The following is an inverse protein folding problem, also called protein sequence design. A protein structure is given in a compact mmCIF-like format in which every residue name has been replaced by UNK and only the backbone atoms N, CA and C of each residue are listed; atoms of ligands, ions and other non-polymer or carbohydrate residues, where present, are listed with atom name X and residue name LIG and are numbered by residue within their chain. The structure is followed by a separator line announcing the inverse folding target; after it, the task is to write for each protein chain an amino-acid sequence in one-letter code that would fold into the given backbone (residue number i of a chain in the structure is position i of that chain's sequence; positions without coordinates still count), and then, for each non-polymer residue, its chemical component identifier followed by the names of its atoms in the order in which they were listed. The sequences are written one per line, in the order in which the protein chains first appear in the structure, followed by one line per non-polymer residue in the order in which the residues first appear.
data_IF_721651666128
#
_entry.id   IF_721651666128
#
_cell.length_a   1.000
_cell.length_b   1.000
_cell.length_c   1.000
_cell.angle_alpha   90.00
_cell.angle_beta   90.00
_cell.angle_gamma   90.00
#
_symmetry.space_group_name_H-M   'P 1'
#
loop_
_entity.id
_entity.type
_entity.pdbx_description
1 polymer ?
#
# COMPACT_ATOMS: atom_id res chain seq x y z
N UNK A 1 -14.07 7.75 -7.24
CA UNK A 1 -13.64 8.73 -6.93
C UNK A 1 -12.36 8.75 -5.56
N UNK A 2 -11.77 7.50 -5.65
CA UNK A 2 -11.28 7.08 -3.82
C UNK A 2 -9.89 6.61 -4.18
N UNK A 3 -9.38 6.17 -5.60
CA UNK A 3 -8.06 5.45 -5.81
C UNK A 3 -7.52 6.72 -5.47
N UNK A 4 -7.58 7.60 -6.67
CA UNK A 4 -5.97 8.87 -6.41
C UNK A 4 -5.82 9.20 -4.96
N UNK A 5 -6.27 9.26 -3.54
CA UNK A 5 -6.40 9.77 -3.01
C UNK A 5 -5.57 8.62 -1.98
N UNK A 6 -5.15 7.54 -2.24
CA UNK A 6 -4.54 6.63 -1.60
C UNK A 6 -3.20 6.14 -1.52
N UNK A 7 -3.20 6.15 -3.52
CA UNK A 7 -1.64 6.06 -4.36
C UNK A 7 -1.15 7.49 -3.88
N UNK A 8 -1.63 8.68 -3.73
CA UNK A 8 -0.89 9.97 -3.31
C UNK A 8 -0.52 9.90 -2.08
N UNK A 9 -0.96 9.09 -1.03
CA UNK A 9 -0.92 8.81 0.34
C UNK A 9 0.31 7.60 0.86
N UNK A 10 0.24 6.64 -0.32
CA UNK A 10 1.35 5.75 0.10
C UNK A 10 2.73 6.34 -1.42
N UNK A 11 2.80 7.33 -1.71
CA UNK A 11 3.75 8.26 -2.21
C UNK A 11 4.72 9.36 -1.14
N UNK A 12 3.33 9.54 -0.49
CA UNK A 12 4.01 10.65 0.71
C UNK A 12 4.53 9.71 1.74
N UNK A 13 4.03 8.45 1.68
CA UNK A 13 4.45 7.85 3.04
C UNK A 13 6.11 7.46 2.44
N UNK A 14 6.15 6.58 1.42
CA UNK A 14 7.61 6.66 0.38
C UNK A 14 8.80 7.69 1.16
N UNK A 15 8.67 8.94 0.73
CA UNK A 15 9.26 10.32 0.77
C UNK A 15 9.57 10.27 2.40
N UNK A 16 8.58 9.97 3.81
CA UNK A 16 8.85 9.76 4.36
C UNK A 16 9.80 8.73 4.73
N UNK A 17 9.64 7.87 4.63
CA UNK A 17 10.05 6.71 4.93
C UNK A 17 11.92 6.83 4.78
N UNK A 18 12.33 8.00 3.19
CA UNK A 18 13.32 7.73 2.94
C UNK A 18 14.00 9.16 3.87
N UNK A 19 13.07 10.17 4.07
CA UNK A 19 13.63 11.35 5.02
C UNK A 19 14.01 10.94 6.41
N UNK A 20 13.48 9.90 7.01
CA UNK A 20 13.44 9.31 8.19
C UNK A 20 14.63 8.18 8.33
N UNK A 21 14.87 7.53 7.09
CA UNK A 21 15.68 6.14 7.14
C UNK A 21 15.03 5.03 7.59
N UNK A 22 13.51 5.01 7.67
CA UNK A 22 13.01 3.89 7.95
C UNK A 22 12.13 3.34 6.78
N UNK A 23 12.97 2.59 6.01
CA UNK A 23 12.69 2.30 4.46
C UNK A 23 11.46 0.92 4.22
N UNK A 24 10.65 1.06 3.66
CA UNK A 24 9.67 -0.10 3.83
C UNK A 24 9.91 -1.51 2.79
N UNK A 25 10.06 -2.41 3.09
CA UNK A 25 10.24 -3.41 2.43
C UNK A 25 8.92 -3.73 1.10
N UNK A 26 9.44 -3.42 0.23
CA UNK A 26 7.92 -3.52 -0.88
C UNK A 26 7.53 -4.42 -1.34
N UNK A 27 7.99 -5.33 -1.84
CA UNK A 27 8.19 -6.58 -1.94
C UNK A 27 7.26 -7.52 -0.57
N UNK A 28 7.32 -7.21 0.50
CA UNK A 28 6.17 -7.70 1.96
C UNK A 28 5.63 -6.61 1.87
N UNK A 29 5.02 -5.87 1.12
CA UNK A 29 3.95 -4.88 1.12
C UNK A 29 2.68 -5.23 0.64
N UNK A 30 1.63 -5.69 1.24
CA UNK A 30 0.49 -5.69 0.23
C UNK A 30 -1.20 -4.70 0.61
N UNK A 31 -2.05 -4.88 0.02
CA UNK A 31 -3.16 -4.15 0.18
C UNK A 31 -4.06 -5.01 0.01
N UNK A 32 -4.99 -4.80 1.46
CA UNK A 32 -5.97 -5.73 2.25
C UNK A 32 -7.33 -4.89 1.87
N UNK A 33 -8.24 -5.32 0.89
CA UNK A 33 -9.46 -4.28 0.63
C UNK A 33 -10.45 -4.97 1.36
N UNK A 34 -10.78 -3.80 2.44
CA UNK A 34 -12.27 -4.03 3.06
C UNK A 34 -13.23 -3.48 3.04
N UNK A 35 -13.98 -3.79 2.91
CA UNK A 35 -15.60 -2.92 2.86
C UNK A 35 -15.86 -3.23 1.50
N UNK A 36 -17.28 -2.66 1.02
CA UNK A 36 -17.65 -2.65 -0.48
C UNK A 36 -17.62 -1.59 -1.35
N UNK A 37 -17.03 -1.70 -2.30
CA UNK A 37 -16.50 -0.48 -3.82
C UNK A 37 -15.42 -0.26 -3.77
N UNK A 38 -14.41 -0.91 -3.74
CA UNK A 38 -12.90 -1.04 -4.14
C UNK A 38 -12.42 -2.01 -4.62
N UNK A 39 -12.97 -2.88 -5.52
CA UNK A 39 -12.76 -3.48 -6.09
C UNK A 39 -11.52 -3.67 -7.52
N UNK A 40 -10.56 -4.18 -6.90
CA UNK A 40 -9.37 -3.72 -8.32
C UNK A 40 -8.73 -2.84 -8.48
N UNK A 41 -8.42 -1.77 -7.58
CA UNK A 41 -7.75 -0.57 -7.37
C UNK A 41 -5.95 -1.30 -7.07
N UNK A 42 -5.40 -1.29 -8.28
CA UNK A 42 -3.92 -1.40 -8.19
C UNK A 42 -3.21 -0.47 -7.78
N UNK A 43 -2.27 -0.13 -6.93
CA UNK A 43 -1.58 0.60 -6.28
C UNK A 43 0.21 0.37 -6.66
N UNK A 44 0.45 1.46 -6.15
CA UNK A 44 2.24 0.72 -6.65
C UNK A 44 3.26 1.35 -5.18
N UNK A 45 4.14 0.89 -4.88
CA UNK A 45 4.99 1.72 -4.19
C UNK A 45 6.53 1.35 -4.72
N UNK A 46 6.96 3.10 -4.81
CA UNK A 46 7.83 2.74 -6.31
C UNK A 46 7.76 2.41 -7.78
N UNK A 47 8.59 1.35 -7.89
CA UNK A 47 8.33 0.39 -8.91
C UNK A 47 7.54 -1.06 -8.76
N UNK A 48 7.54 -1.17 -7.61
CA UNK A 48 6.55 -2.46 -6.58
C UNK A 48 5.24 -2.21 -7.12
N UNK A 49 4.63 -3.01 -7.71
CA UNK A 49 2.98 -3.00 -8.01
C UNK A 49 3.17 -3.91 -6.17
N UNK A 50 2.51 -3.22 -5.87
CA UNK A 50 1.21 -4.18 -4.21
C UNK A 50 0.49 -5.55 -4.61
N UNK A 51 0.58 -6.37 -4.32
CA UNK A 51 0.52 -7.44 -4.45
C UNK A 51 -1.17 -7.36 -3.48
N UNK A 52 -2.27 -7.73 -4.25
CA UNK A 52 -3.58 -7.89 -3.34
C UNK A 52 -3.64 -8.99 -2.38
N UNK A 53 -3.85 -8.70 -0.64
CA UNK A 53 -4.99 -10.41 -0.38
C UNK A 53 -6.33 -9.86 0.29
N UNK A 54 -6.81 -11.11 0.55
CA UNK A 54 -8.07 -11.27 1.15
C UNK A 54 -7.97 -11.18 2.85
N UNK A 55 -7.22 -11.85 3.08
CA UNK A 55 -6.81 -11.81 4.57
C UNK A 55 -5.29 -11.77 5.06
N UNK A 56 -5.12 -11.52 6.10
CA UNK A 56 -3.60 -11.75 6.39
C UNK A 56 -3.68 -12.22 8.23
N UNK A 57 -2.48 -13.06 8.35
CA UNK A 57 -2.28 -13.35 9.93
C UNK A 57 -2.05 -12.01 10.73
N UNK A 58 -2.86 -11.98 11.44
CA UNK A 58 -2.24 -10.78 12.85
C UNK A 58 -0.88 -11.72 13.41
N UNK A 59 -0.06 -10.92 13.75
CA UNK A 59 0.65 -11.07 14.27
C UNK A 59 0.81 -11.36 15.93
N UNK A 60 0.00 -10.83 16.52
CA UNK A 60 -0.74 -10.94 18.09
C UNK A 60 -2.03 -12.08 18.52
#
# INVERSE_FOLDING_TARGET
MQIDRFQDDLNKLIEWSEKWQMLFNFGKCKCLYTGHGNEDAQYTMGDTVLNTTLKEKDLG
#
